data_IF_540369817546
#
_entry.id   IF_540369817546
#
_cell.length_a   1.000
_cell.length_b   1.000
_cell.length_c   1.000
_cell.angle_alpha   90.00
_cell.angle_beta   90.00
_cell.angle_gamma   90.00
#
_symmetry.space_group_name_H-M   'P 1'
#
loop_
_entity.id
_entity.type
_entity.pdbx_description
1 polymer ?
#
# COMPACT_ATOMS: atom_id res chain seq x y z
N UNK A 1 -25.66 10.31 -3.88
CA UNK A 1 -24.43 9.52 -2.96
C UNK A 1 -23.58 10.41 -3.07
N UNK A 2 -22.85 11.84 -3.38
CA UNK A 2 -21.96 12.82 -2.96
C UNK A 2 -22.44 13.07 -1.63
N UNK A 3 -23.72 13.29 -1.23
CA UNK A 3 -24.05 14.06 0.58
C UNK A 3 -24.18 12.54 1.56
N UNK A 4 -24.31 11.78 0.55
CA UNK A 4 -23.83 10.59 2.01
C UNK A 4 -22.61 10.31 2.64
N UNK A 5 -21.43 10.50 1.44
CA UNK A 5 -19.75 10.97 1.91
C UNK A 5 -19.84 11.88 2.59
N UNK A 6 -19.92 12.79 2.27
CA UNK A 6 -19.54 14.14 2.97
C UNK A 6 -19.94 14.15 4.44
N UNK A 7 -21.43 13.53 4.75
CA UNK A 7 -22.39 13.38 6.45
C UNK A 7 -20.78 12.21 6.56
N UNK A 8 -20.78 11.10 6.05
CA UNK A 8 -20.04 10.30 6.99
C UNK A 8 -18.74 10.82 6.72
N UNK A 9 -17.50 11.34 5.60
CA UNK A 9 -16.73 12.21 6.17
C UNK A 9 -16.85 12.82 7.69
N UNK A 10 -17.73 13.85 7.59
CA UNK A 10 -17.98 14.52 8.63
C UNK A 10 -18.38 14.42 10.37
N UNK A 11 -19.06 12.72 10.11
CA UNK A 11 -19.07 12.20 11.13
C UNK A 11 -17.77 11.28 11.65
N UNK A 12 -17.46 10.85 10.67
CA UNK A 12 -16.02 10.54 11.40
C UNK A 12 -14.93 10.96 11.34
N UNK A 13 -15.02 12.48 10.94
CA UNK A 13 -14.41 13.40 12.03
C UNK A 13 -14.84 13.91 13.58
N UNK A 14 -16.03 14.00 13.59
CA UNK A 14 -16.64 14.13 14.81
C UNK A 14 -16.28 12.94 15.39
N UNK A 15 -16.41 11.49 15.20
CA UNK A 15 -15.65 10.67 16.00
C UNK A 15 -14.31 10.85 16.12
N UNK A 16 -13.13 10.92 15.52
CA UNK A 16 -11.93 11.46 15.66
C UNK A 16 -11.84 12.32 16.91
N UNK A 17 -12.46 13.56 16.98
CA UNK A 17 -12.22 14.57 17.86
C UNK A 17 -13.11 14.09 18.78
N UNK A 18 -13.69 13.52 19.59
CA UNK A 18 -14.43 12.65 20.74
C UNK A 18 -13.26 11.64 21.12
N UNK A 19 -12.42 11.49 20.60
CA UNK A 19 -11.60 10.31 21.07
C UNK A 19 -10.51 11.28 21.53
N UNK A 20 -9.62 12.30 21.04
CA UNK A 20 -8.76 12.91 21.14
C UNK A 20 -9.14 14.21 22.89
N UNK A 21 -10.83 14.31 22.91
CA UNK A 21 -10.51 14.79 24.02
C UNK A 21 -11.06 14.12 24.97
N UNK A 22 -10.94 12.88 24.89
CA UNK A 22 -10.82 11.74 25.69
C UNK A 22 -9.38 11.37 26.34
N UNK A 23 -8.85 11.52 25.26
CA UNK A 23 -6.95 11.14 25.70
C UNK A 23 -6.58 12.48 26.23
N UNK A 24 -7.17 13.62 25.83
CA UNK A 24 -6.58 14.83 26.82
C UNK A 24 -6.94 14.79 28.09
N UNK A 25 -7.91 14.34 28.55
CA UNK A 25 -8.23 14.33 29.87
C UNK A 25 -7.12 13.21 30.97
N UNK A 26 -6.85 12.34 30.23
CA UNK A 26 -5.58 11.55 30.50
C UNK A 26 -4.34 12.04 30.98
N UNK A 27 -4.04 12.90 30.06
CA UNK A 27 -2.72 13.42 29.64
C UNK A 27 -2.18 14.67 30.60
N UNK A 28 -3.43 15.91 31.22
CA UNK A 28 -3.35 16.48 31.92
C UNK A 28 -2.84 15.94 33.55
N UNK A 29 -2.87 14.98 34.05
CA UNK A 29 -2.31 14.01 34.85
C UNK A 29 -0.56 13.56 34.62
N UNK A 30 -0.11 13.45 33.83
CA UNK A 30 1.61 13.24 32.96
C UNK A 30 1.77 14.93 32.42
N UNK A 31 1.14 15.85 32.61
CA UNK A 31 2.14 17.20 32.59
C UNK A 31 1.95 17.96 33.32
N UNK A 32 1.21 17.64 34.10
CA UNK A 32 1.50 18.12 35.84
C UNK A 32 2.97 17.86 36.76
N UNK A 33 3.03 16.53 36.00
CA UNK A 33 4.41 15.88 36.39
C UNK A 33 5.69 16.31 35.88
N UNK A 34 5.20 16.59 34.81
CA UNK A 34 6.39 17.39 33.27
C UNK A 34 6.47 19.05 33.80
N UNK A 35 6.01 19.54 34.06
CA UNK A 35 5.89 20.87 34.46
C UNK A 35 6.73 21.08 35.67
N UNK A 36 7.04 20.39 36.89
CA UNK A 36 7.62 20.26 38.07
C UNK A 36 8.97 19.82 37.81
N UNK A 37 9.45 19.70 36.33
CA UNK A 37 11.12 19.21 36.38
C UNK A 37 11.44 20.36 35.71
N UNK A 38 10.71 21.38 35.20
CA UNK A 38 11.62 22.19 34.18
C UNK A 38 11.65 23.68 34.57
N UNK A 39 11.80 23.98 35.74
CA UNK A 39 11.69 25.18 36.35
C UNK A 39 13.27 25.18 36.87
N UNK A 40 14.46 24.33 36.66
CA UNK A 40 15.90 23.89 36.80
C UNK A 40 16.63 23.66 35.84
N UNK A 41 16.43 23.71 34.96
CA UNK A 41 17.71 23.92 33.82
C UNK A 41 18.57 25.09 33.37
N UNK A 42 19.90 25.51 33.14
CA UNK A 42 20.33 26.60 33.15
C UNK A 42 20.22 26.19 31.14
N UNK A 43 19.78 27.83 31.29
CA UNK A 43 19.04 28.29 29.19
C UNK A 43 20.84 27.76 28.67
N UNK A 44 21.19 26.49 28.47
CA UNK A 44 22.16 25.90 27.43
C UNK A 44 21.40 26.82 25.64
N UNK A 45 21.86 27.78 25.16
CA UNK A 45 21.74 28.46 24.08
C UNK A 45 21.70 27.04 23.09
N UNK A 46 20.37 27.22 22.72
CA UNK A 46 19.63 26.48 21.68
C UNK A 46 20.16 26.77 20.40
N UNK A 47 21.23 25.89 19.81
CA UNK A 47 21.50 26.20 18.73
C UNK A 47 20.51 25.54 17.27
N UNK A 48 20.18 26.96 16.77
CA UNK A 48 18.36 25.95 16.29
C UNK A 48 19.32 24.94 15.05
N UNK A 49 19.21 24.08 15.34
CA UNK A 49 19.30 22.55 14.37
C UNK A 49 17.79 22.71 13.73
N UNK A 50 18.27 23.29 12.68
CA UNK A 50 17.15 23.11 11.36
C UNK A 50 17.44 21.88 10.94
N UNK A 51 16.25 21.10 11.36
CA UNK A 51 15.63 19.13 10.98
C UNK A 51 16.23 18.92 10.01
N UNK A 52 16.38 20.30 8.59
CA UNK A 52 16.59 19.85 6.95
C UNK A 52 17.67 20.34 6.92
N UNK A 53 18.68 20.78 7.60
CA UNK A 53 19.93 21.08 6.67
C UNK A 53 20.64 20.09 7.73
N UNK A 54 21.07 18.87 6.18
CA UNK A 54 21.98 17.75 5.94
C UNK A 54 23.10 18.64 5.40
N UNK A 55 23.97 19.08 6.78
CA UNK A 55 25.22 19.28 6.12
C UNK A 55 25.57 18.07 4.96
N UNK A 56 25.65 18.92 3.70
CA UNK A 56 25.71 18.01 2.08
C UNK A 56 27.06 17.61 1.82
N UNK A 57 28.01 17.21 2.57
CA UNK A 57 29.36 16.81 2.91
C UNK A 57 29.13 15.38 2.74
N UNK A 58 28.43 14.76 3.46
CA UNK A 58 28.17 13.17 3.73
C UNK A 58 27.20 12.74 3.13
N UNK A 59 27.51 11.48 1.94
CA UNK A 59 26.79 11.07 0.92
C UNK A 59 25.88 10.17 1.60
N UNK A 60 24.73 10.10 0.73
CA UNK A 60 23.44 9.79 1.69
C UNK A 60 23.47 8.36 2.09
N UNK A 61 23.85 7.76 1.26
CA UNK A 61 24.24 6.22 1.87
C UNK A 61 25.18 6.25 3.26
N UNK A 62 26.26 7.03 3.24
CA UNK A 62 26.70 7.14 4.69
C UNK A 62 25.87 7.51 5.72
N UNK A 63 25.46 8.43 5.50
CA UNK A 63 24.19 9.18 6.31
C UNK A 63 22.97 7.87 6.68
N UNK A 64 22.34 7.06 6.16
CA UNK A 64 21.48 6.16 6.26
C UNK A 64 22.40 4.86 6.86
N UNK A 65 23.57 4.40 6.59
CA UNK A 65 24.72 3.79 7.11
C UNK A 65 24.16 3.75 8.88
N UNK A 66 24.82 5.34 8.67
CA UNK A 66 25.06 5.54 10.20
C UNK A 66 23.82 5.75 11.07
N UNK A 67 22.62 5.79 10.13
CA UNK A 67 20.86 6.29 10.85
C UNK A 67 21.06 4.46 11.27
N UNK A 68 20.96 3.64 10.64
CA UNK A 68 21.03 2.18 10.72
C UNK A 68 21.73 1.63 12.16
N UNK A 69 23.20 1.80 11.80
CA UNK A 69 23.41 1.05 12.98
C UNK A 69 22.97 2.14 14.47
N UNK A 70 22.94 3.20 14.53
CA UNK A 70 22.40 4.49 15.37
C UNK A 70 20.70 3.56 16.16
N UNK A 71 20.26 3.23 15.05
CA UNK A 71 19.10 2.70 15.29
C UNK A 71 18.80 1.04 15.92
N UNK A 72 19.96 0.83 16.18
CA UNK A 72 20.05 -0.60 16.30
C UNK A 72 20.24 -1.61 15.47
N UNK A 73 21.13 -1.98 14.66
CA UNK A 73 21.16 -2.66 13.88
C UNK A 73 20.55 -4.40 13.46
N UNK A 74 20.21 -4.88 14.95
CA UNK A 74 19.40 -5.83 14.83
C UNK A 74 17.69 -5.65 14.36
N UNK A 75 17.45 -4.86 14.75
CA UNK A 75 15.86 -4.10 14.98
C UNK A 75 15.76 -3.53 13.30
N UNK A 76 16.88 -2.49 12.66
CA UNK A 76 16.56 -1.87 11.77
C UNK A 76 16.82 -2.64 10.58
N UNK A 77 17.07 -4.21 10.91
CA UNK A 77 16.99 -5.05 9.82
C UNK A 77 15.85 -5.56 9.79
N UNK A 78 15.02 -5.62 10.62
CA UNK A 78 13.08 -6.25 10.63
C UNK A 78 12.73 -4.87 9.57
N UNK A 79 13.18 -4.21 9.86
CA UNK A 79 12.12 -2.82 9.37
C UNK A 79 12.74 -2.88 7.95
N UNK A 80 14.26 -3.86 7.36
CA UNK A 80 14.57 -3.52 6.10
C UNK A 80 13.73 -4.49 5.53
N UNK A 81 13.50 -5.47 5.97
CA UNK A 81 13.12 -6.88 5.91
C UNK A 81 11.76 -6.69 5.57
N UNK A 82 10.68 -5.88 5.84
CA UNK A 82 9.23 -5.84 5.58
C UNK A 82 10.09 -4.69 4.02
N UNK A 83 10.29 -3.55 4.02
CA UNK A 83 10.74 -2.81 2.77
C UNK A 83 11.09 -3.66 1.52
N UNK A 84 12.28 -4.54 1.80
CA UNK A 84 12.43 -5.67 0.82
C UNK A 84 11.40 -6.20 0.31
N UNK A 85 10.71 -7.00 1.20
CA UNK A 85 9.52 -7.79 0.86
C UNK A 85 8.28 -7.90 0.21
N UNK A 86 8.12 -6.05 1.32
CA UNK A 86 6.80 -5.17 0.84
C UNK A 86 7.13 -4.86 -1.16
N UNK A 87 8.49 -4.42 -1.13
CA UNK A 87 8.32 -4.02 -2.53
C UNK A 87 8.74 -5.07 -3.50
N UNK A 88 9.28 -6.10 -3.38
CA UNK A 88 9.28 -7.45 -4.08
C UNK A 88 8.11 -7.67 -4.70
N UNK A 89 6.93 -7.93 -3.76
CA UNK A 89 5.60 -8.31 -3.75
C UNK A 89 4.83 -7.17 -4.60
N UNK A 90 5.00 -5.31 -4.45
CA UNK A 90 4.57 -4.51 -5.55
C UNK A 90 5.36 -4.36 -7.10
N UNK A 91 6.39 -4.72 -7.44
CA UNK A 91 7.18 -5.13 -8.53
C UNK A 91 6.64 -6.12 -9.18
N UNK A 92 6.70 -6.90 -8.53
CA UNK A 92 6.23 -8.06 -9.25
C UNK A 92 4.38 -8.13 -9.83
N UNK A 93 3.84 -7.39 -8.42
CA UNK A 93 2.34 -6.78 -9.35
C UNK A 93 2.33 -5.73 -10.12
N UNK A 94 2.93 -4.94 -10.18
CA UNK A 94 3.15 -4.01 -11.14
C UNK A 94 3.41 -4.53 -12.58
N UNK A 95 4.81 -5.34 -12.71
CA UNK A 95 5.00 -6.19 -14.09
C UNK A 95 4.15 -7.26 -14.41
N UNK A 96 3.05 -7.55 -13.60
CA UNK A 96 1.96 -8.15 -13.85
C UNK A 96 0.97 -7.84 -14.14
N UNK A 97 0.48 -6.51 -13.43
CA UNK A 97 -0.56 -6.00 -14.31
C UNK A 97 -0.09 -4.83 -15.79
N UNK A 98 1.12 -4.93 -15.77
CA UNK A 98 1.54 -3.92 -17.11
C UNK A 98 1.81 -4.91 -18.17
N UNK A 99 1.82 -6.61 -18.30
CA UNK A 99 1.99 -7.14 -18.63
C UNK A 99 0.62 -8.00 -19.56
N UNK A 100 -0.64 -7.96 -18.49
CA UNK A 100 -1.58 -8.19 -18.55
C UNK A 100 -2.61 -6.98 -19.17
N UNK A 101 -2.02 -5.84 -19.69
CA UNK A 101 -3.27 -4.89 -20.52
C UNK A 101 -2.74 -5.42 -21.83
N UNK A 102 -3.93 -5.69 -22.47
CA UNK A 102 -4.07 -5.49 -23.97
C UNK A 102 -4.89 -4.56 -24.28
N UNK A 103 -4.77 -4.60 -25.70
CA UNK A 103 -5.94 -3.17 -26.43
C UNK A 103 -6.96 -3.87 -26.52
N UNK A 104 -7.93 -3.57 -26.20
CA UNK A 104 -9.43 -4.03 -26.24
C UNK A 104 -9.64 -3.86 -27.86
N UNK A 105 -9.26 -2.67 -28.07
CA UNK A 105 -9.69 -2.11 -29.63
C UNK A 105 -9.68 -3.04 -30.61
N UNK A 106 -7.97 -3.29 -30.95
CA UNK A 106 -7.75 -4.40 -31.38
C UNK A 106 -7.93 -5.73 -31.67
N UNK A 107 -8.13 -6.24 -30.75
CA UNK A 107 -8.71 -7.57 -30.01
C UNK A 107 -9.72 -7.79 -30.86
N UNK A 108 -11.28 -6.46 -30.31
CA UNK A 108 -12.44 -6.78 -30.85
C UNK A 108 -12.28 -6.56 -32.63
N UNK A 109 -11.64 -5.75 -33.07
CA UNK A 109 -11.42 -5.86 -34.27
C UNK A 109 -11.15 -7.09 -35.20
N UNK A 110 -10.04 -8.11 -34.09
CA UNK A 110 -9.60 -9.18 -34.64
C UNK A 110 -10.69 -10.10 -34.57
N UNK A 111 -11.12 -9.70 -33.54
CA UNK A 111 -12.90 -11.02 -33.14
C UNK A 111 -13.54 -11.18 -33.56
N UNK A 112 -13.89 -9.58 -34.70
CA UNK A 112 -15.17 -8.92 -35.53
C UNK A 112 -15.04 -9.92 -36.92
N UNK A 113 -13.63 -9.60 -37.61
CA UNK A 113 -12.69 -9.90 -38.69
C UNK A 113 -13.31 -11.72 -38.24
N UNK A 114 -12.56 -12.22 -37.56
CA UNK A 114 -12.15 -13.87 -37.47
C UNK A 114 -13.80 -14.22 -37.30
N UNK A 115 -14.93 -13.76 -37.03
CA UNK A 115 -16.18 -14.32 -36.88
C UNK A 115 -16.78 -13.95 -37.63
N UNK A 116 -16.58 -13.33 -39.22
CA UNK A 116 -16.94 -12.72 -40.27
C UNK A 116 -16.51 -13.60 -41.21
N UNK A 117 -14.91 -14.25 -40.85
CA UNK A 117 -14.41 -15.35 -41.83
C UNK A 117 -14.55 -16.26 -41.67
N UNK A 118 -14.61 -17.02 -40.15
CA UNK A 118 -14.66 -18.86 -39.52
C UNK A 118 -15.30 -19.03 -38.36
N UNK A 119 -16.32 -17.82 -37.94
CA UNK A 119 -17.27 -18.22 -37.28
C UNK A 119 -16.92 -17.99 -35.98
N UNK A 120 -17.66 -18.48 -35.03
CA UNK A 120 -16.91 -18.70 -33.23
C UNK A 120 -16.22 -19.22 -32.87
N UNK A 121 -15.85 -20.33 -33.55
CA UNK A 121 -14.47 -20.93 -33.10
C UNK A 121 -13.11 -20.33 -33.21
N UNK A 122 -13.11 -19.71 -34.52
CA UNK A 122 -11.52 -18.65 -34.97
C UNK A 122 -12.02 -17.90 -34.29
N UNK A 123 -12.78 -16.77 -33.90
CA UNK A 123 -13.15 -16.03 -32.52
C UNK A 123 -12.06 -16.43 -31.22
N UNK A 124 -12.68 -18.08 -30.83
CA UNK A 124 -12.00 -18.18 -29.63
C UNK A 124 -10.63 -19.16 -29.92
N UNK A 125 -10.21 -18.91 -31.40
CA UNK A 125 -8.77 -19.02 -31.51
C UNK A 125 -8.21 -17.52 -30.92
N UNK A 126 -8.58 -16.83 -31.20
CA UNK A 126 -7.66 -15.65 -31.69
C UNK A 126 -8.22 -14.85 -30.06
N UNK A 127 -9.06 -15.56 -29.23
CA UNK A 127 -9.13 -15.15 -27.67
C UNK A 127 -7.87 -16.08 -27.03
N UNK A 128 -8.00 -16.87 -27.37
CA UNK A 128 -6.96 -18.30 -26.87
C UNK A 128 -5.37 -17.89 -27.04
N UNK A 129 -5.36 -17.16 -28.30
CA UNK A 129 -3.71 -16.75 -28.23
C UNK A 129 -3.35 -15.19 -27.78
N UNK A 130 -4.67 -14.64 -27.32
CA UNK A 130 -4.02 -13.33 -26.52
C UNK A 130 -4.04 -13.38 -25.66
N UNK A 131 -3.17 -12.50 -24.53
CA UNK A 131 -2.96 -12.74 -23.10
C UNK A 131 -3.75 -11.54 -22.61
N UNK A 132 -3.90 -11.54 -21.48
CA UNK A 132 -4.77 -10.38 -20.55
C UNK A 132 -6.37 -10.73 -20.28
N UNK A 133 -6.87 -10.27 -19.28
CA UNK A 133 -8.06 -10.60 -18.51
C UNK A 133 -9.20 -10.43 -19.75
N UNK A 134 -9.23 -9.34 -20.59
CA UNK A 134 -9.98 -9.24 -21.74
C UNK A 134 -10.37 -10.32 -22.55
N UNK A 135 -9.06 -10.83 -22.88
CA UNK A 135 -9.11 -11.59 -24.08
C UNK A 135 -9.48 -13.08 -22.84
N UNK A 136 -9.20 -13.87 -21.97
CA UNK A 136 -9.88 -14.85 -21.12
C UNK A 136 -11.80 -14.65 -21.02
N UNK A 137 -11.68 -13.48 -20.81
CA UNK A 137 -13.18 -13.44 -20.72
C UNK A 137 -14.29 -13.43 -21.82
N UNK A 138 -13.65 -12.79 -22.66
CA UNK A 138 -14.07 -13.29 -24.30
C UNK A 138 -13.84 -15.02 -24.94
N UNK A 139 -12.54 -15.36 -24.51
CA UNK A 139 -12.84 -17.06 -24.62
C UNK A 139 -14.02 -17.77 -24.12
N UNK A 140 -14.34 -17.13 -22.63
CA UNK A 140 -15.40 -18.01 -21.40
C UNK A 140 -16.51 -17.52 -22.66
N UNK A 141 -16.99 -16.47 -22.96
CA UNK A 141 -17.98 -15.95 -24.04
C UNK A 141 -18.13 -17.20 -25.29
N UNK A 142 -17.24 -17.19 -25.63
CA UNK A 142 -17.40 -17.89 -26.78
C UNK A 142 -17.33 -19.10 -26.65
N UNK A 143 -16.88 -19.61 -25.30
CA UNK A 143 -16.82 -21.32 -25.13
C UNK A 143 -18.32 -21.47 -24.86
N UNK A 144 -19.24 -20.55 -24.57
CA UNK A 144 -21.22 -21.01 -23.86
C UNK A 144 -21.80 -19.97 -25.12
N UNK A 145 -21.26 -19.88 -26.38
CA UNK A 145 -22.35 -19.05 -26.78
C UNK A 145 -23.50 -20.26 -27.98
N UNK A 146 -23.19 -21.26 -27.92
CA UNK A 146 -24.31 -22.25 -27.70
C UNK A 146 -25.05 -22.67 -26.97
N UNK A 147 -24.91 -22.21 -26.11
CA UNK A 147 -25.89 -21.90 -24.74
C UNK A 147 -27.17 -20.64 -24.63
N UNK A 148 -26.76 -19.67 -25.60
CA UNK A 148 -27.61 -18.74 -25.53
C UNK A 148 -27.35 -18.01 -24.75
N UNK A 149 -27.16 -16.57 -25.44
CA UNK A 149 -26.87 -15.15 -24.65
C UNK A 149 -27.24 -14.63 -23.27
N UNK A 150 -28.12 -15.35 -22.76
CA UNK A 150 -28.29 -14.62 -21.35
C UNK A 150 -27.31 -15.87 -20.17
N UNK A 151 -26.82 -16.90 -20.90
CA UNK A 151 -25.74 -17.95 -20.17
C UNK A 151 -24.57 -17.58 -20.83
N UNK A 152 -24.30 -16.59 -21.89
CA UNK A 152 -22.69 -16.11 -22.26
C UNK A 152 -22.74 -14.89 -21.33
N UNK A 153 -23.73 -14.00 -20.84
CA UNK A 153 -23.56 -12.71 -20.33
C UNK A 153 -23.62 -13.05 -18.68
N UNK A 154 -23.88 -13.83 -18.25
CA UNK A 154 -23.40 -14.44 -16.73
C UNK A 154 -22.38 -15.23 -16.93
N UNK A 155 -21.53 -16.28 -17.84
CA UNK A 155 -20.59 -16.60 -17.69
C UNK A 155 -19.66 -15.81 -17.93
N UNK A 156 -19.80 -14.40 -18.80
CA UNK A 156 -18.50 -13.34 -18.70
C UNK A 156 -18.25 -12.40 -17.45
N UNK A 157 -19.74 -12.23 -17.46
CA UNK A 157 -19.65 -11.54 -15.60
C UNK A 157 -18.79 -12.34 -14.44
N UNK A 158 -19.16 -13.76 -14.40
CA UNK A 158 -18.60 -14.36 -13.51
C UNK A 158 -17.57 -15.05 -13.67
N UNK A 159 -16.66 -14.98 -14.83
CA UNK A 159 -15.27 -14.92 -15.13
C UNK A 159 -14.60 -13.49 -15.04
N UNK A 160 -15.38 -11.74 -15.70
CA UNK A 160 -14.92 -11.05 -15.06
C UNK A 160 -14.33 -11.38 -13.23
N UNK A 161 -15.63 -11.17 -12.23
CA UNK A 161 -15.09 -11.59 -11.40
C UNK A 161 -14.19 -12.33 -10.70
N UNK A 162 -14.09 -13.55 -11.20
CA UNK A 162 -12.45 -13.99 -11.16
C UNK A 162 -10.97 -13.49 -11.52
N UNK A 163 -11.36 -13.29 -12.76
CA UNK A 163 -9.76 -12.43 -13.28
C UNK A 163 -9.76 -10.82 -11.92
N UNK A 164 -10.52 -9.97 -11.72
CA UNK A 164 -10.25 -9.44 -11.18
C UNK A 164 -10.07 -9.90 -9.39
N UNK A 165 -10.33 -11.14 -9.01
CA UNK A 165 -10.03 -11.44 -7.92
C UNK A 165 -8.23 -12.00 -8.37
N UNK A 166 -7.66 -12.26 -9.46
CA UNK A 166 -6.40 -12.87 -9.90
C UNK A 166 -5.69 -11.49 -9.97
N UNK A 167 -6.19 -10.27 -10.39
CA UNK A 167 -5.32 -8.70 -10.41
C UNK A 167 -5.22 -8.16 -8.99
N UNK A 168 -6.04 -8.61 -7.95
CA UNK A 168 -6.05 -7.96 -6.49
C UNK A 168 -5.27 -9.11 -5.49
N UNK A 169 -4.76 -10.20 -6.11
CA UNK A 169 -4.32 -11.40 -5.50
C UNK A 169 -2.84 -10.69 -4.93
N UNK A 170 -2.37 -10.85 -4.19
CA UNK A 170 -1.29 -10.72 -3.61
C UNK A 170 -0.87 -8.95 -2.67
N UNK A 171 -1.64 -8.13 -2.79
CA UNK A 171 -2.56 -7.03 -2.08
C UNK A 171 -2.24 -6.55 -0.47
N UNK A 172 -3.44 -7.89 -0.52
CA UNK A 172 -3.30 -8.26 1.07
C UNK A 172 -1.68 -8.34 1.87
N UNK A 173 -0.53 -9.05 1.33
CA UNK A 173 0.89 -9.09 1.57
C UNK A 173 1.28 -7.78 1.84
N UNK A 174 0.76 -6.75 0.42
CA UNK A 174 1.44 -5.70 0.59
C UNK A 174 0.56 -4.69 1.44
N UNK A 175 -0.29 -4.43 1.83
CA UNK A 175 -1.13 -3.92 2.81
C UNK A 175 -0.61 -4.17 4.88
N UNK A 176 -0.48 -5.72 4.85
CA UNK A 176 -0.17 -6.69 6.13
C UNK A 176 1.65 -5.61 6.38
N UNK A 177 2.01 -5.24 5.21
CA UNK A 177 3.61 -4.63 5.25
C UNK A 177 3.91 -3.19 5.82
N UNK A 178 2.54 -2.81 4.98
CA UNK A 178 2.38 -1.50 5.46
C UNK A 178 1.71 -1.02 6.93
N UNK A 179 1.14 -1.86 7.62
CA UNK A 179 0.75 -1.98 8.32
C UNK A 179 1.59 -2.70 10.01
N UNK A 180 2.41 -3.64 9.01
CA UNK A 180 3.53 -3.88 10.59
C UNK A 180 4.77 -3.07 10.41
N UNK A 181 5.24 -2.52 9.23
CA UNK A 181 6.10 -1.39 9.76
C UNK A 181 6.47 -0.46 10.56
N UNK A 182 5.00 0.72 10.51
CA UNK A 182 5.20 1.41 11.30
C UNK A 182 5.31 0.60 13.42
N UNK A 183 4.30 -0.54 13.24
CA UNK A 183 4.52 -1.26 14.40
C UNK A 183 5.78 -1.58 14.90
N UNK A 184 6.58 -2.14 14.12
CA UNK A 184 7.46 -2.17 14.12
C UNK A 184 8.45 -1.34 14.55
N UNK A 185 8.64 0.12 14.09
CA UNK A 185 8.58 1.39 14.75
C UNK A 185 8.28 1.50 16.10
N UNK A 186 7.38 1.72 16.21
CA UNK A 186 6.65 1.59 17.83
C UNK A 186 7.48 0.87 18.84
N UNK A 187 7.41 -0.31 18.60
CA UNK A 187 8.03 -1.60 18.99
C UNK A 187 9.69 -1.20 19.61
N UNK A 188 10.07 -0.62 18.47
CA UNK A 188 11.46 0.26 18.81
C UNK A 188 11.68 1.13 19.44
N UNK A 189 10.44 1.88 19.60
CA UNK A 189 10.61 2.88 20.75
C UNK A 189 10.91 2.23 22.70
N UNK A 190 9.75 1.59 22.56
CA UNK A 190 9.43 0.72 23.78
C UNK A 190 11.06 -0.12 23.88
N UNK A 191 11.44 -0.77 23.22
CA UNK A 191 12.52 -1.41 23.64
C UNK A 191 14.15 -0.27 23.52
N UNK A 192 13.80 0.72 22.76
CA UNK A 192 14.91 2.11 23.43
C UNK A 192 14.61 2.83 24.45
N UNK A 193 13.65 2.88 24.90
CA UNK A 193 13.44 3.34 26.57
C UNK A 193 13.87 2.28 27.16
N UNK A 194 13.10 1.28 27.39
CA UNK A 194 13.89 0.07 27.92
C UNK A 194 15.47 -0.04 28.17
N UNK A 195 15.85 -0.01 27.46
CA UNK A 195 17.70 0.40 27.33
C UNK A 195 18.07 1.41 28.30
N UNK A 196 16.98 2.35 27.99
CA UNK A 196 17.52 3.52 28.08
C UNK A 196 17.56 4.19 30.02
N UNK A 197 16.67 3.31 30.88
CA UNK A 197 16.17 2.95 31.91
C UNK A 197 17.01 1.80 32.22
N UNK A 198 17.64 0.77 31.42
CA UNK A 198 18.62 0.31 32.44
C UNK A 198 19.88 0.29 32.57
N UNK A 199 20.33 1.42 31.68
CA UNK A 199 21.21 2.12 31.79
C UNK A 199 21.39 2.84 32.59
N UNK A 200 20.57 3.78 32.97
CA UNK A 200 20.25 4.99 34.20
C UNK A 200 20.37 3.94 35.46
N UNK A 201 19.70 2.60 35.85
CA UNK A 201 19.60 1.85 36.76
C UNK A 201 20.88 1.21 36.94
N UNK A 202 22.25 1.10 35.73
CA UNK A 202 23.42 0.62 35.70
C UNK A 202 24.68 1.57 36.64
N UNK A 203 24.30 3.08 35.96
CA UNK A 203 24.81 3.86 36.28
C UNK A 203 25.20 4.46 37.90
N UNK A 204 24.01 4.07 38.30
CA UNK A 204 22.91 4.42 39.14
C UNK A 204 22.97 6.01 39.93
N UNK A 205 22.89 7.13 38.65
CA UNK A 205 22.74 8.37 38.50
C UNK A 205 22.17 9.13 36.87
N UNK A 206 21.55 10.05 37.27
CA UNK A 206 20.53 10.28 36.06
C UNK A 206 21.23 11.74 35.07
N UNK A 207 22.30 10.80 34.30
CA UNK A 207 23.14 11.88 33.28
C UNK A 207 22.45 12.20 31.63
N UNK A 208 21.73 13.20 31.47
CA UNK A 208 21.55 13.41 30.36
C UNK A 208 22.10 12.73 28.86
N UNK A 209 23.21 12.26 29.11
CA UNK A 209 23.90 11.50 27.81
C UNK A 209 23.58 9.95 27.82
N UNK A 210 22.98 9.45 29.25
CA UNK A 210 22.76 8.20 29.06
C UNK A 210 21.55 8.06 28.55
N UNK A 211 20.30 9.11 28.78
CA UNK A 211 19.08 9.36 28.37
C UNK A 211 18.86 9.46 27.21
N UNK A 212 19.83 10.54 26.27
CA UNK A 212 19.91 10.88 25.29
C UNK A 212 20.26 9.72 23.81
N UNK A 213 21.15 8.60 24.49
CA UNK A 213 21.63 7.54 24.06
C UNK A 213 20.28 6.76 23.45
N UNK A 214 19.43 6.13 24.34
CA UNK A 214 17.91 5.08 24.26
C UNK A 214 17.14 6.19 23.52
N UNK A 215 16.78 7.57 24.05
CA UNK A 215 15.88 7.81 23.38
C UNK A 215 15.94 8.45 21.63
N UNK A 216 17.63 8.26 21.63
CA UNK A 216 18.12 8.71 19.86
C UNK A 216 17.56 7.58 19.11
N UNK A 217 17.91 6.23 19.80
CA UNK A 217 17.65 5.12 19.54
C UNK A 217 16.35 4.58 19.16
N UNK A 218 15.23 5.01 20.29
CA UNK A 218 13.70 4.97 19.71
C UNK A 218 13.21 6.05 18.80
N UNK A 219 13.47 7.11 18.47
CA UNK A 219 13.00 7.88 17.34
C UNK A 219 13.60 7.07 16.23
N UNK A 220 14.71 7.30 16.39
CA UNK A 220 15.75 6.82 14.78
C UNK A 220 14.64 5.50 13.75
N UNK A 221 14.68 3.95 14.58
CA UNK A 221 13.45 3.13 14.55
C UNK A 221 12.00 3.59 14.21
N UNK A 222 11.18 5.10 14.96
CA UNK A 222 9.83 5.00 14.48
C UNK A 222 10.15 5.59 13.29
N UNK A 223 10.90 6.17 12.91
CA UNK A 223 11.18 7.27 11.56
C UNK A 223 11.64 6.37 10.05
N UNK A 224 12.36 5.27 10.90
CA UNK A 224 12.86 4.20 9.91
C UNK A 224 11.23 3.49 9.27
N UNK A 225 10.61 2.90 10.25
CA UNK A 225 9.30 2.20 10.03
C UNK A 225 7.96 2.72 9.47
N UNK A 226 7.89 4.53 9.74
CA UNK A 226 7.34 5.24 9.23
C UNK A 226 7.89 5.58 7.54
N UNK A 227 8.72 5.99 7.44
CA UNK A 227 9.55 6.49 5.65
C UNK A 227 9.14 4.73 5.15
N UNK A 228 9.45 3.56 5.72
CA UNK A 228 8.60 2.34 5.04
C UNK A 228 7.63 2.00 4.34
N UNK A 229 6.79 2.50 5.28
CA UNK A 229 5.13 2.38 5.36
C UNK A 229 4.61 3.68 4.18
N UNK A 230 5.41 4.36 4.23
CA UNK A 230 4.52 5.68 3.50
C UNK A 230 5.42 5.41 1.82
N UNK A 231 6.37 4.66 1.84
CA UNK A 231 7.02 4.01 0.71
C UNK A 231 6.47 2.85 -0.03
N UNK A 232 6.01 2.08 0.85
CA UNK A 232 4.85 0.62 0.33
C UNK A 232 3.53 1.18 -0.23
N UNK A 233 2.83 1.98 0.70
CA UNK A 233 1.43 2.57 0.71
C UNK A 233 1.65 2.95 -0.46
N UNK A 234 2.66 3.79 -1.26
CA UNK A 234 2.49 4.58 -2.71
C UNK A 234 2.41 3.84 -3.41
N UNK A 235 3.44 2.56 -3.81
CA UNK A 235 3.49 1.44 -4.47
C UNK A 235 2.16 0.91 -4.44
N UNK A 236 1.22 0.65 -3.14
CA UNK A 236 0.32 -0.03 -3.21
C UNK A 236 -1.24 0.64 -3.77
N UNK A 237 -0.77 2.43 -3.87
CA UNK A 237 -2.26 3.12 -4.24
C UNK A 237 -2.07 3.06 -6.11
N UNK A 238 -0.58 2.61 -6.25
CA UNK A 238 -0.32 2.65 -7.85
C UNK A 238 -0.74 1.81 -8.43
N UNK A 239 -0.59 0.81 -8.05
CA UNK A 239 -1.51 -0.53 -7.58
C UNK A 239 -2.87 -1.16 -7.67
N UNK A 240 -3.30 -0.13 -7.28
CA UNK A 240 -5.17 -0.07 -7.02
C UNK A 240 -5.41 0.71 -8.10
N UNK A 241 -4.56 1.84 -8.01
CA UNK A 241 -5.57 2.32 -9.64
C UNK A 241 -5.20 1.76 -10.94
N UNK A 242 -4.46 1.01 -11.13
CA UNK A 242 -4.08 0.26 -12.26
C UNK A 242 -4.83 -0.67 -12.49
N UNK A 243 -5.50 -1.49 -11.26
CA UNK A 243 -6.26 -2.61 -10.91
C UNK A 243 -7.79 -2.16 -11.39
N UNK A 244 -8.32 -0.99 -10.50
CA UNK A 244 -9.45 -0.26 -11.08
C UNK A 244 -9.28 0.32 -12.54
N UNK A 245 -8.29 0.72 -13.46
CA UNK A 245 -8.58 0.99 -14.86
C UNK A 245 -8.83 0.19 -15.63
N UNK A 246 -8.11 -1.18 -15.51
CA UNK A 246 -8.32 -2.58 -15.99
C UNK A 246 -9.60 -3.16 -15.85
N UNK A 247 -10.06 -3.05 -14.77
CA UNK A 247 -11.76 -3.25 -14.21
C UNK A 247 -12.65 -2.29 -15.48
N UNK A 248 -12.37 -0.84 -15.61
CA UNK A 248 -13.30 -0.52 -16.03
C UNK A 248 -13.31 -0.69 -17.86
N UNK A 249 -11.79 -1.08 -17.85
CA UNK A 249 -11.75 -1.27 -19.23
C UNK A 249 -12.57 -2.78 -19.37
N UNK A 250 -12.49 -3.86 -18.74
CA UNK A 250 -13.21 -5.09 -18.50
C UNK A 250 -14.66 -5.23 -18.66
N UNK A 251 -14.98 -4.08 -18.47
CA UNK A 251 -16.48 -3.86 -17.87
C UNK A 251 -17.11 -3.55 -19.53
N UNK A 252 -16.19 -2.69 -20.14
CA UNK A 252 -16.43 -1.74 -21.45
C UNK A 252 -16.45 -2.94 -22.51
N UNK A 253 -15.25 -4.03 -21.70
CA UNK A 253 -15.12 -5.11 -23.17
C UNK A 253 -16.18 -5.60 -23.16
N UNK A 254 -17.00 -6.15 -21.82
CA UNK A 254 -18.00 -7.34 -21.72
C UNK A 254 -19.37 -7.01 -22.66
N UNK A 255 -19.23 -4.99 -22.44
CA UNK A 255 -20.83 -5.08 -23.11
C UNK A 255 -20.05 -5.19 -24.84
N UNK A 256 -19.53 -4.70 -25.03
CA UNK A 256 -18.82 -4.70 -26.30
C UNK A 256 -19.42 -6.12 -27.04
N UNK A 257 -18.61 -6.89 -26.23
CA UNK A 257 -18.77 -8.51 -26.98
C UNK A 257 -20.16 -8.63 -26.88
N UNK A 258 -21.13 -8.68 -25.59
CA UNK A 258 -22.16 -9.09 -25.96
C UNK A 258 -22.80 -8.49 -27.02
N UNK A 259 -22.74 -6.90 -27.21
CA UNK A 259 -23.26 -6.50 -28.62
C UNK A 259 -22.86 -7.06 -29.74
N UNK A 260 -21.54 -7.48 -29.68
CA UNK A 260 -21.26 -8.24 -31.11
C UNK A 260 -22.33 -9.23 -31.02
N UNK A 261 -22.16 -10.23 -30.03
CA UNK A 261 -22.81 -11.74 -29.93
C UNK A 261 -24.01 -11.47 -30.68
N UNK A 262 -24.75 -11.18 -30.03
CA UNK A 262 -26.38 -10.25 -30.48
C UNK A 262 -26.37 -10.05 -32.10
N UNK A 263 -25.61 -9.28 -32.40
CA UNK A 263 -25.64 -8.77 -33.64
C UNK A 263 -25.65 -9.49 -35.00
N UNK A 264 -24.34 -10.75 -34.42
CA UNK A 264 -24.22 -12.29 -35.47
C UNK A 264 -24.74 -13.41 -34.74
N UNK A 265 -25.99 -13.33 -33.65
CA UNK A 265 -26.61 -14.39 -33.40
C UNK A 265 -28.03 -14.17 -34.52
N UNK A 266 -28.33 -13.16 -34.89
CA UNK A 266 -29.85 -12.71 -35.68
C UNK A 266 -29.19 -13.17 -37.62
#
# INVERSE_FOLDING_TARGET
MKKIFMFLAVAGLMAVSAQLASAQENDETAAAATEAVAEEAPEAEAAEVDPFNVKSDVPLHQALKTKFIEGGAGFMSLVIICLILGLALAIERILYLTLSKTNTKKLLEKIEEALQNGGAEAAKEVCRNTRGPVAAIFFEGFEHISEGIEVVERKIASNGSIEMSKMENGLGWISLFIAIAPSLGFLGTVIGMIQAFDAIQAAGDISPNVVAGGMKVALITTVGGLIVAVILQLFYNYILSQIDSLSIEMEKAEDQLVNLLVKYSK
#
